data_IF_134134611536
#
_entry.id   IF_134134611536
#
_cell.length_a   1.000
_cell.length_b   1.000
_cell.length_c   1.000
_cell.angle_alpha   90.00
_cell.angle_beta   90.00
_cell.angle_gamma   90.00
#
_symmetry.space_group_name_H-M   'P 1'
#
loop_
_entity.id
_entity.type
_entity.pdbx_description
1 polymer ?
#
# COMPACT_ATOMS: atom_id res chain seq x y z
N UNK A 1 15.05 -7.01 5.26
CA UNK A 1 13.71 -6.96 5.86
C UNK A 1 13.19 -5.59 7.28
N UNK A 2 14.20 -5.24 7.28
CA UNK A 2 13.53 -4.13 8.60
C UNK A 2 13.39 -2.63 8.67
N UNK A 3 12.79 -2.20 6.98
CA UNK A 3 12.35 -1.25 7.01
C UNK A 3 11.22 -1.04 6.91
N UNK A 4 10.02 -1.80 7.76
CA UNK A 4 8.59 -1.44 7.22
C UNK A 4 7.72 -0.49 8.27
N UNK A 5 8.66 -0.29 9.78
CA UNK A 5 7.85 0.30 10.59
C UNK A 5 8.52 1.98 11.59
N UNK A 6 8.64 2.59 10.22
CA UNK A 6 8.95 3.85 11.05
C UNK A 6 8.21 4.48 12.56
N UNK A 7 7.17 4.22 12.67
CA UNK A 7 6.28 4.51 13.59
C UNK A 7 6.52 3.26 15.11
N UNK A 8 6.03 2.21 14.33
CA UNK A 8 6.39 1.45 15.63
C UNK A 8 7.77 1.58 16.54
N UNK A 9 8.76 1.72 15.64
CA UNK A 9 10.34 1.90 16.17
C UNK A 9 10.49 3.48 16.95
N UNK A 10 9.69 4.49 15.97
CA UNK A 10 10.08 5.62 16.96
C UNK A 10 9.06 5.57 18.20
N UNK A 11 8.00 5.35 18.77
CA UNK A 11 6.97 5.35 19.96
C UNK A 11 8.05 4.64 20.90
N UNK A 12 8.87 3.27 19.97
CA UNK A 12 9.92 2.73 21.45
C UNK A 12 10.77 3.30 21.48
N UNK A 13 11.83 3.73 21.07
CA UNK A 13 12.68 4.74 20.88
C UNK A 13 12.29 5.87 22.04
N UNK A 14 11.40 6.59 22.00
CA UNK A 14 10.97 7.71 22.83
C UNK A 14 10.79 7.27 24.09
N UNK A 15 9.78 5.74 24.55
CA UNK A 15 9.63 5.14 25.84
C UNK A 15 11.25 4.58 26.66
N UNK A 16 11.59 4.05 25.38
CA UNK A 16 13.40 3.64 25.68
C UNK A 16 13.95 5.10 26.26
N UNK A 17 14.12 6.09 25.77
CA UNK A 17 15.12 7.66 25.91
C UNK A 17 14.42 8.00 27.11
N UNK A 18 12.99 7.79 27.29
CA UNK A 18 12.55 8.18 28.51
C UNK A 18 12.86 8.16 29.98
N UNK A 19 12.45 6.91 30.07
CA UNK A 19 12.91 5.79 30.44
C UNK A 19 14.04 5.53 31.22
N UNK A 20 15.31 5.70 30.01
CA UNK A 20 16.41 6.32 30.21
C UNK A 20 17.11 7.84 31.20
N UNK A 21 16.39 8.83 30.38
CA UNK A 21 16.75 9.94 31.25
C UNK A 21 16.01 10.16 32.60
N UNK A 22 14.78 9.55 32.99
CA UNK A 22 14.09 9.54 34.37
C UNK A 22 15.03 8.84 35.31
N UNK A 23 15.23 7.68 34.75
CA UNK A 23 15.54 6.41 35.41
C UNK A 23 17.46 6.53 35.83
N UNK A 24 17.74 7.27 34.90
CA UNK A 24 19.30 7.65 34.80
C UNK A 24 19.38 8.84 35.96
N UNK A 25 18.79 9.96 35.66
CA UNK A 25 18.36 11.04 36.47
C UNK A 25 18.24 10.80 37.92
N UNK A 26 17.33 9.34 38.47
CA UNK A 26 17.31 9.29 39.68
C UNK A 26 18.06 8.54 40.21
N UNK A 27 18.87 7.36 39.34
CA UNK A 27 19.85 6.45 39.86
C UNK A 27 21.04 7.44 40.23
N UNK A 28 21.71 8.85 39.55
CA UNK A 28 22.55 9.75 39.89
C UNK A 28 22.26 10.35 40.93
N UNK A 29 20.85 10.76 41.24
CA UNK A 29 20.61 11.81 42.21
C UNK A 29 20.13 10.68 43.83
N UNK A 30 20.44 9.38 43.58
CA UNK A 30 20.12 9.03 44.63
C UNK A 30 21.47 8.13 45.08
N UNK A 31 22.41 7.91 44.37
CA UNK A 31 24.14 8.23 44.91
C UNK A 31 24.64 9.24 45.04
N UNK A 32 24.46 10.31 44.39
CA UNK A 32 24.78 11.94 44.88
C UNK A 32 23.86 12.34 46.40
N UNK A 33 22.92 11.22 46.89
CA UNK A 33 22.61 12.10 47.81
C UNK A 33 22.97 10.85 49.24
N UNK A 34 23.53 9.60 49.05
CA UNK A 34 24.01 9.08 49.65
C UNK A 34 25.46 9.38 49.93
N UNK A 35 26.02 9.62 49.58
CA UNK A 35 27.58 10.26 49.00
C UNK A 35 27.54 11.16 49.78
N UNK A 36 26.30 12.56 49.50
CA UNK A 36 26.32 13.63 50.24
C UNK A 36 26.13 13.67 51.83
N UNK A 37 24.95 12.76 52.13
CA UNK A 37 24.47 12.43 53.85
C UNK A 37 25.84 12.00 54.04
N UNK A 38 26.60 10.68 53.95
CA UNK A 38 27.62 10.23 54.88
C UNK A 38 28.42 10.85 54.91
N UNK A 39 28.94 11.99 54.04
CA UNK A 39 30.31 12.89 54.34
C UNK A 39 29.30 13.59 55.47
N UNK A 40 28.19 14.07 55.29
CA UNK A 40 27.80 14.87 56.16
C UNK A 40 27.49 14.76 57.77
N UNK A 41 27.10 13.55 58.07
CA UNK A 41 26.70 12.74 59.12
C UNK A 41 28.11 12.45 60.19
N UNK A 42 29.19 11.71 58.88
CA UNK A 42 30.15 11.16 59.72
C UNK A 42 31.07 12.33 60.17
N UNK A 43 31.38 13.79 59.31
CA UNK A 43 31.62 14.79 59.48
C UNK A 43 31.11 15.52 60.67
N UNK A 44 29.84 15.00 61.00
CA UNK A 44 29.45 16.06 62.49
C UNK A 44 29.58 15.15 63.80
N UNK A 45 29.23 13.56 63.45
CA UNK A 45 29.82 12.74 64.57
C UNK A 45 31.41 12.99 64.64
N UNK A 46 32.28 12.56 63.82
CA UNK A 46 33.51 12.72 64.22
C UNK A 46 34.07 14.07 64.91
N UNK A 47 33.34 15.43 64.75
CA UNK A 47 33.64 16.57 65.00
C UNK A 47 33.04 17.06 66.50
N UNK A 48 31.58 16.19 66.72
CA UNK A 48 31.39 16.19 67.88
C UNK A 48 31.86 14.95 69.04
N UNK A 49 32.16 13.76 68.39
CA UNK A 49 33.11 13.13 69.13
C UNK A 49 34.70 13.57 69.45
N UNK A 50 35.72 14.15 68.81
CA UNK A 50 36.56 14.95 69.09
C UNK A 50 36.00 16.61 70.68
N UNK A 51 35.03 16.63 70.42
CA UNK A 51 34.70 18.20 70.93
C UNK A 51 34.99 17.42 72.60
N UNK A 52 33.72 16.35 72.62
CA UNK A 52 34.17 15.46 73.98
C UNK A 52 35.65 14.69 74.67
N UNK A 53 36.17 14.17 73.74
CA UNK A 53 37.61 14.13 73.78
C UNK A 53 38.67 14.82 74.58
N UNK A 54 38.50 16.32 73.79
CA UNK A 54 39.37 17.56 74.22
C UNK A 54 38.67 18.04 75.54
N UNK A 55 37.39 18.29 75.85
CA UNK A 55 36.81 19.15 76.51
C UNK A 55 35.85 18.60 77.48
N UNK A 56 36.29 17.22 77.73
CA UNK A 56 35.67 16.17 79.18
C UNK A 56 36.70 15.37 79.05
N UNK A 57 37.37 14.25 78.65
CA UNK A 57 38.24 13.45 78.77
C UNK A 57 39.50 13.49 79.17
N UNK A 58 40.01 14.06 78.41
CA UNK A 58 41.68 15.06 78.15
C UNK A 58 41.31 15.74 79.65
N UNK A 59 41.09 16.95 79.82
CA UNK A 59 40.75 17.78 80.65
C UNK A 59 40.87 17.05 81.97
N UNK A 60 40.09 16.16 81.73
CA UNK A 60 40.14 15.25 83.42
C UNK A 60 41.22 14.41 83.69
N UNK A 61 42.35 13.97 82.47
CA UNK A 61 43.29 13.49 82.24
C UNK A 61 43.24 11.91 82.05
N UNK A 62 41.90 11.59 81.97
CA UNK A 62 41.10 10.20 80.98
C UNK A 62 41.74 9.99 80.32
N UNK A 63 41.61 8.50 79.87
CA UNK A 63 42.01 7.88 78.16
C UNK A 63 40.68 8.51 77.62
N UNK A 64 40.83 8.61 76.23
CA UNK A 64 40.09 9.44 74.97
C UNK A 64 38.58 8.05 75.32
N UNK A 65 37.47 8.21 75.25
CA UNK A 65 36.68 6.75 75.15
C UNK A 65 36.11 6.99 73.70
N UNK A 66 36.39 6.22 73.10
CA UNK A 66 35.94 6.00 71.48
C UNK A 66 35.46 4.76 71.11
N UNK A 67 34.28 4.67 69.43
CA UNK A 67 34.18 3.64 69.42
C UNK A 67 35.54 2.81 68.89
N UNK A 68 35.51 1.26 68.95
CA UNK A 68 36.48 0.85 68.44
C UNK A 68 36.76 0.41 67.19
N UNK A 69 36.25 1.22 66.09
CA UNK A 69 36.50 1.68 64.77
C UNK A 69 37.50 3.26 65.09
N UNK A 70 37.55 3.80 66.06
CA UNK A 70 37.80 5.15 66.16
C UNK A 70 39.24 5.45 66.98
N UNK A 71 40.35 6.05 66.29
CA UNK A 71 41.17 6.16 66.98
C UNK A 71 41.86 7.60 66.85
N UNK A 72 42.57 8.09 68.29
CA UNK A 72 42.56 9.54 68.51
C UNK A 72 44.11 9.51 68.29
N UNK A 73 44.43 10.59 67.62
CA UNK A 73 45.91 11.33 67.67
C UNK A 73 45.84 12.69 67.56
N UNK A 74 47.08 12.83 68.56
CA UNK A 74 47.63 14.23 68.99
C UNK A 74 49.27 14.82 68.88
N UNK A 75 49.31 15.98 68.06
CA UNK A 75 50.42 16.15 67.71
C UNK A 75 52.12 16.01 69.03
N UNK A 76 51.33 17.03 70.49
CA UNK A 76 52.05 16.88 71.18
C UNK A 76 52.08 15.94 72.28
N UNK A 77 50.89 15.01 72.55
CA UNK A 77 51.40 13.64 73.39
C UNK A 77 51.79 12.60 72.79
N UNK A 78 52.53 11.98 73.89
CA UNK A 78 53.82 11.00 73.17
C UNK A 78 53.04 9.90 73.18
N UNK A 79 51.78 9.27 74.31
CA UNK A 79 51.21 8.20 73.48
C UNK A 79 49.73 8.20 72.78
N UNK A 80 49.97 9.21 71.69
CA UNK A 80 49.28 9.45 70.86
C UNK A 80 49.88 9.91 69.50
N UNK A 81 50.82 9.54 68.81
CA UNK A 81 52.08 10.17 67.80
C UNK A 81 50.76 10.14 66.66
N UNK A 82 50.59 11.30 65.58
CA UNK A 82 50.18 10.97 64.55
C UNK A 82 51.25 9.94 63.64
N UNK A 83 49.94 9.29 62.93
CA UNK A 83 50.84 8.94 61.90
C UNK A 83 51.22 9.49 60.74
N UNK A 84 52.66 9.11 59.41
CA UNK A 84 52.78 9.59 58.75
C UNK A 84 51.73 9.68 57.75
N UNK A 85 51.16 8.76 57.43
CA UNK A 85 49.80 8.68 56.58
C UNK A 85 49.23 9.58 56.56
N UNK A 86 48.73 10.11 58.18
CA UNK A 86 47.69 11.36 58.15
C UNK A 86 48.84 12.56 58.74
N UNK A 87 49.57 12.49 58.34
CA UNK A 87 50.44 13.89 59.02
C UNK A 87 49.94 15.37 57.62
N UNK A 88 49.62 14.85 56.48
CA UNK A 88 48.99 16.46 55.69
C UNK A 88 47.57 16.04 55.64
N UNK A 89 47.31 15.53 56.17
CA UNK A 89 45.30 16.10 56.28
C UNK A 89 45.53 17.79 56.44
N UNK A 90 44.24 18.48 55.94
CA UNK A 90 43.63 19.57 56.35
C UNK A 90 42.73 19.66 57.44
N UNK A 91 42.97 20.99 57.98
CA UNK A 91 41.57 20.86 58.89
C UNK A 91 40.24 20.78 58.11
N UNK A 92 39.48 20.13 59.63
CA UNK A 92 37.92 19.51 59.33
C UNK A 92 38.01 18.21 58.49
N UNK A 93 37.26 17.42 57.85
CA UNK A 93 36.64 16.48 57.49
C UNK A 93 37.50 15.95 56.13
N UNK A 94 38.16 15.02 56.07
CA UNK A 94 39.01 14.03 55.00
C UNK A 94 38.70 12.93 54.55
N UNK A 95 38.79 12.33 53.51
CA UNK A 95 38.81 10.80 53.33
C UNK A 95 40.47 10.33 52.93
N UNK A 96 41.02 9.63 53.08
CA UNK A 96 42.66 9.25 52.76
C UNK A 96 42.22 8.08 52.76
N UNK A 97 42.65 7.39 51.75
CA UNK A 97 43.17 6.17 50.69
C UNK A 97 44.39 5.93 51.12
N UNK A 98 44.76 4.69 51.74
CA UNK A 98 45.76 3.50 51.81
C UNK A 98 45.81 2.14 51.33
N UNK A 99 46.30 2.41 50.29
CA UNK A 99 46.43 0.97 49.68
C UNK A 99 44.72 0.78 48.95
N UNK A 100 43.83 -0.31 49.30
CA UNK A 100 42.50 -0.89 49.60
C UNK A 100 41.79 -0.50 51.01
N UNK A 101 42.41 0.26 51.74
CA UNK A 101 41.77 0.45 53.17
C UNK A 101 41.40 2.04 52.95
N UNK A 102 40.15 2.88 53.45
CA UNK A 102 39.44 3.96 53.20
C UNK A 102 39.52 4.60 54.47
N UNK A 103 39.75 5.95 55.18
CA UNK A 103 39.90 5.99 56.67
C UNK A 103 39.32 7.36 56.34
N UNK A 104 37.94 7.43 57.44
CA UNK A 104 37.47 9.03 57.55
C UNK A 104 38.58 9.57 58.98
N UNK A 105 39.39 10.94 58.62
CA UNK A 105 39.88 11.41 59.20
C UNK A 105 39.54 12.91 59.24
N UNK A 106 39.25 13.51 60.46
CA UNK A 106 38.66 14.72 60.95
C UNK A 106 39.91 15.15 61.84
N UNK A 107 40.59 16.52 61.73
CA UNK A 107 41.95 17.32 61.64
C UNK A 107 40.98 18.54 62.68
N UNK A 108 41.53 19.36 64.27
CA UNK A 108 41.14 20.47 64.47
C UNK A 108 42.50 20.65 64.77
N UNK A 109 43.10 21.77 64.62
CA UNK A 109 43.90 22.75 65.04
C UNK A 109 43.88 23.52 66.21
N UNK A 110 44.37 23.55 67.34
CA UNK A 110 44.44 24.09 68.28
C UNK A 110 45.60 25.37 68.87
N UNK A 111 45.49 25.68 69.76
CA UNK A 111 46.79 26.58 69.92
C UNK A 111 47.80 25.55 70.73
N UNK A 112 47.63 24.37 71.41
CA UNK A 112 47.91 22.99 71.96
C UNK A 112 48.53 22.13 71.27
N UNK A 113 48.16 22.54 69.84
CA UNK A 113 48.77 21.95 68.34
C UNK A 113 47.13 20.59 67.58
N UNK A 114 48.00 20.02 67.22
CA UNK A 114 46.54 19.15 66.00
C UNK A 114 46.31 17.99 66.61
N UNK A 115 45.25 18.08 66.36
CA UNK A 115 44.10 16.62 67.51
C UNK A 115 43.46 15.72 65.98
N UNK A 116 43.40 15.36 66.02
CA UNK A 116 43.11 14.05 64.66
C UNK A 116 42.25 12.71 65.10
N UNK A 117 40.56 12.53 64.82
CA UNK A 117 40.32 11.13 65.03
C UNK A 117 39.97 10.56 63.49
N UNK A 118 40.48 8.97 63.60
CA UNK A 118 40.67 8.54 62.16
C UNK A 118 39.92 7.02 62.53
N UNK A 119 38.94 7.17 61.76
CA UNK A 119 37.40 5.93 61.47
C UNK A 119 37.82 5.41 60.49
N UNK A 120 37.78 3.61 60.53
CA UNK A 120 38.00 2.76 59.54
C UNK A 120 36.31 2.64 58.56
N UNK A 121 36.52 3.06 57.32
CA UNK A 121 35.58 3.04 56.73
C UNK A 121 34.65 1.52 56.23
N UNK A 122 35.70 0.44 56.18
CA UNK A 122 35.02 -0.81 55.96
C UNK A 122 33.48 -1.27 55.87
N UNK A 123 32.95 -0.98 56.82
CA UNK A 123 31.55 -1.25 56.98
C UNK A 123 30.25 -0.54 56.35
N UNK A 124 30.62 1.15 56.01
CA UNK A 124 30.21 1.90 55.27
C UNK A 124 30.57 1.50 53.75
N UNK A 125 31.79 1.30 52.92
CA UNK A 125 31.79 0.71 51.46
C UNK A 125 31.35 -0.82 50.84
N UNK A 126 30.79 -1.77 51.55
CA UNK A 126 30.29 -2.57 52.08
C UNK A 126 28.62 -2.42 51.56
N UNK A 127 27.99 -1.31 52.22
CA UNK A 127 26.75 -0.81 52.10
C UNK A 127 26.44 -0.20 51.10
N UNK A 128 27.29 0.74 50.76
CA UNK A 128 27.55 1.60 49.60
C UNK A 128 27.58 0.66 48.11
N UNK A 129 28.53 -0.49 48.18
CA UNK A 129 28.51 -1.11 47.41
C UNK A 129 27.53 -2.28 47.08
N UNK A 130 26.66 -1.90 48.01
CA UNK A 130 25.56 -2.86 47.62
C UNK A 130 23.68 -2.28 47.19
N UNK A 131 24.34 -0.61 47.79
CA UNK A 131 23.09 0.04 47.33
C UNK A 131 23.31 0.90 46.06
N UNK A 132 25.06 0.77 45.65
CA UNK A 132 24.95 1.25 43.83
C UNK A 132 24.94 0.01 43.26
N UNK A 133 25.04 -1.48 43.27
CA UNK A 133 24.41 -2.50 42.98
C UNK A 133 22.78 -2.82 42.56
N UNK A 134 22.20 -2.27 43.46
CA UNK A 134 20.84 -2.14 43.88
C UNK A 134 19.96 -1.55 42.82
N UNK A 135 20.49 0.14 42.86
CA UNK A 135 20.28 0.98 41.90
C UNK A 135 20.70 0.58 40.43
N UNK A 136 21.65 0.39 39.78
CA UNK A 136 22.41 -0.20 38.69
C UNK A 136 21.05 -1.02 38.53
N UNK A 137 20.74 -2.37 39.00
CA UNK A 137 20.06 -3.56 38.67
C UNK A 137 18.50 -2.88 38.80
N UNK A 138 18.02 -1.99 39.39
CA UNK A 138 16.96 -1.22 39.47
C UNK A 138 16.85 -0.61 37.75
N UNK A 139 17.99 0.10 37.97
CA UNK A 139 18.26 0.88 36.20
C UNK A 139 18.04 -0.01 34.85
N UNK A 140 18.60 -1.01 35.24
CA UNK A 140 18.76 -1.85 34.01
C UNK A 140 17.09 -2.81 34.02
N UNK A 141 16.80 -2.92 34.92
CA UNK A 141 15.44 -3.47 35.16
C UNK A 141 13.99 -2.48 34.36
N UNK A 142 14.46 -1.31 34.51
CA UNK A 142 13.43 -0.23 34.23
C UNK A 142 13.50 0.13 32.59
N UNK A 143 14.95 0.15 32.20
CA UNK A 143 14.93 -0.12 30.70
C UNK A 143 14.24 -0.66 29.80
N UNK A 144 15.03 -2.45 30.61
CA UNK A 144 14.36 -3.45 29.81
C UNK A 144 12.84 -3.34 29.61
N UNK A 145 12.35 -3.01 31.17
CA UNK A 145 10.48 -3.10 31.05
C UNK A 145 10.20 -2.13 30.63
N UNK A 146 11.06 -0.94 30.02
CA UNK A 146 10.63 0.22 28.67
C UNK A 146 10.75 0.21 27.57
N UNK A 147 11.37 -0.92 27.57
CA UNK A 147 11.11 -1.15 26.00
C UNK A 147 10.10 -2.57 25.69
N UNK A 148 10.18 -3.19 26.43
CA UNK A 148 8.64 -4.63 26.37
C UNK A 148 7.79 -3.74 26.28
N UNK A 149 7.27 -2.77 27.05
CA UNK A 149 6.21 -1.98 27.01
C UNK A 149 5.97 -1.13 26.44
N UNK A 150 6.92 -0.30 25.65
CA UNK A 150 6.76 0.75 24.52
C UNK A 150 6.48 -0.38 23.17
N UNK A 151 6.83 -1.86 23.04
CA UNK A 151 6.79 -2.50 22.14
C UNK A 151 5.39 -2.78 21.80
N UNK A 152 5.12 -3.36 23.13
CA UNK A 152 3.26 -4.14 23.62
C UNK A 152 2.77 -3.10 23.15
N UNK A 153 3.04 -1.40 23.51
CA UNK A 153 1.99 -0.94 23.32
C UNK A 153 1.99 -0.10 21.81
N UNK A 154 2.80 0.12 21.31
CA UNK A 154 3.19 0.23 19.93
C UNK A 154 2.67 -0.45 19.23
N UNK A 155 2.75 -1.87 19.30
CA UNK A 155 1.93 -2.73 18.14
C UNK A 155 0.39 -2.89 18.31
N UNK A 156 -0.20 -2.83 19.98
CA UNK A 156 -1.53 -2.17 20.07
C UNK A 156 -2.26 -1.33 19.43
N UNK A 157 -1.36 -0.29 19.95
CA UNK A 157 -1.97 1.08 18.94
C UNK A 157 -2.15 0.92 17.30
N UNK A 158 -1.13 0.68 16.82
CA UNK A 158 -0.64 0.53 15.36
C UNK A 158 -1.23 -0.49 14.74
N UNK A 159 -1.86 -1.95 15.19
CA UNK A 159 -2.39 -3.01 14.71
C UNK A 159 -3.92 -2.30 13.67
N UNK A 160 -4.93 -1.83 14.05
CA UNK A 160 -5.89 -1.13 13.89
C UNK A 160 -5.80 -0.19 12.79
N UNK A 161 -4.72 0.37 12.56
CA UNK A 161 -4.43 1.72 11.73
C UNK A 161 -3.35 0.91 10.23
N UNK A 162 -3.07 -0.17 10.68
CA UNK A 162 -1.74 -0.98 9.61
C UNK A 162 -3.14 -1.89 8.88
N UNK A 163 -4.36 -2.40 10.01
CA UNK A 163 -5.22 -3.12 9.24
C UNK A 163 -6.20 -2.57 8.14
N UNK A 164 -6.54 -1.47 8.67
CA UNK A 164 -7.16 -0.31 7.90
C UNK A 164 -6.27 0.34 6.39
N UNK A 165 -5.54 0.61 6.80
CA UNK A 165 -4.55 1.06 5.71
C UNK A 165 -4.10 -0.54 4.66
N UNK A 166 -4.39 -1.41 5.42
CA UNK A 166 -4.12 -2.82 4.26
C UNK A 166 -5.13 -3.10 3.28
N UNK A 167 -6.64 -2.89 4.41
CA UNK A 167 -7.88 -3.21 4.01
C UNK A 167 -8.44 -1.90 2.64
N UNK A 168 -7.80 -0.73 2.84
CA UNK A 168 -7.49 0.22 1.53
C UNK A 168 -6.86 0.11 0.46
N UNK A 169 -5.63 -0.61 0.36
CA UNK A 169 -4.32 -1.11 -0.14
C UNK A 169 -5.27 -1.98 -1.21
N UNK A 170 -5.89 -3.12 -0.76
CA UNK A 170 -5.96 -4.47 -1.40
C UNK A 170 -7.01 -4.14 -2.85
N UNK A 171 -8.15 -2.71 -2.94
CA UNK A 171 -8.57 -2.55 -3.82
C UNK A 171 -10.04 -3.31 -4.16
N UNK A 172 -10.18 -3.86 -2.83
CA UNK A 172 -11.20 -4.97 -2.78
C UNK A 172 -12.35 -4.47 -2.70
N UNK A 173 -12.29 -2.91 -1.71
CA UNK A 173 -13.52 -1.67 -1.38
C UNK A 173 -13.68 -0.84 -2.81
N UNK A 174 -13.10 -1.13 -4.26
CA UNK A 174 -14.05 -0.46 -5.28
C UNK A 174 -14.91 -1.66 -5.83
N UNK A 175 -15.29 -2.71 -5.67
CA UNK A 175 -16.24 -3.71 -5.93
C UNK A 175 -17.13 -2.75 -5.22
N UNK A 176 -18.72 -2.72 -6.13
CA UNK A 176 -19.82 -2.41 -5.96
C UNK A 176 -20.75 -3.35 -4.20
N UNK A 177 -20.21 -4.46 -4.24
CA UNK A 177 -20.45 -4.95 -2.99
C UNK A 177 -19.79 -5.48 -1.88
N UNK A 178 -18.64 -4.07 -1.87
CA UNK A 178 -17.97 -4.56 -0.83
C UNK A 178 -18.27 -3.88 1.00
N UNK A 179 -17.92 -4.52 1.45
CA UNK A 179 -18.66 -4.21 2.92
C UNK A 179 -17.57 -3.00 3.34
N UNK A 180 -18.83 -2.17 4.34
CA UNK A 180 -18.16 -0.79 4.99
C UNK A 180 -17.81 -0.96 6.07
N UNK A 181 -16.31 -0.38 5.99
CA UNK A 181 -15.30 -0.55 6.82
C UNK A 181 -15.04 -0.24 8.40
N UNK A 182 -16.27 1.25 8.14
CA UNK A 182 -16.56 1.66 9.95
C UNK A 182 -16.95 0.75 10.39
N UNK A 183 -18.42 -0.58 10.85
CA UNK A 183 -18.40 -1.11 11.84
C UNK A 183 -17.15 -2.12 12.38
N UNK A 184 -16.06 -2.33 11.73
CA UNK A 184 -15.31 -3.03 12.04
C UNK A 184 -13.90 -2.80 12.87
N UNK A 185 -14.26 -0.80 13.51
CA UNK A 185 -13.34 -0.72 14.11
C UNK A 185 -14.29 0.02 15.37
N UNK A 186 -13.56 0.47 16.67
CA UNK A 186 -14.17 1.14 17.48
C UNK A 186 -14.53 2.54 16.91
N UNK A 187 -15.46 2.85 17.82
CA UNK A 187 -15.74 4.45 17.64
C UNK A 187 -14.83 5.02 18.04
N UNK A 188 -13.43 5.47 17.95
CA UNK A 188 -12.26 6.03 17.97
C UNK A 188 -11.85 6.71 17.29
N UNK A 189 -11.04 7.61 17.07
CA UNK A 189 -9.60 8.00 15.99
C UNK A 189 -9.31 7.46 14.66
N UNK A 190 -9.46 5.85 14.78
CA UNK A 190 -9.43 4.83 13.75
C UNK A 190 -10.79 4.60 13.19
N UNK A 191 -12.17 4.74 14.18
CA UNK A 191 -13.03 4.69 13.13
C UNK A 191 -13.87 5.39 12.64
N UNK A 192 -13.48 6.78 12.89
CA UNK A 192 -13.40 8.05 12.50
C UNK A 192 -13.54 8.32 10.82
N UNK A 193 -11.90 7.40 11.03
CA UNK A 193 -10.91 7.56 9.64
C UNK A 193 -11.52 6.66 9.06
N UNK A 194 -12.01 5.34 9.22
CA UNK A 194 -12.71 4.26 8.59
C UNK A 194 -14.00 4.92 7.92
N UNK A 195 -14.86 5.10 8.73
CA UNK A 195 -15.81 6.47 8.45
C UNK A 195 -15.98 7.24 7.22
N UNK A 196 -14.74 8.19 7.39
CA UNK A 196 -14.31 8.78 6.17
C UNK A 196 -13.69 8.00 5.12
N UNK A 197 -12.82 6.96 5.19
CA UNK A 197 -12.96 6.00 3.97
C UNK A 197 -14.26 5.53 2.93
N UNK A 198 -15.20 5.15 3.93
CA UNK A 198 -16.51 4.81 3.36
C UNK A 198 -17.06 6.33 2.92
N UNK A 199 -17.31 7.26 3.06
CA UNK A 199 -17.92 7.92 2.69
C UNK A 199 -17.48 8.71 1.64
N UNK A 200 -15.97 8.38 1.51
CA UNK A 200 -14.57 8.91 0.06
C UNK A 200 -15.53 7.96 -0.90
N UNK A 201 -15.25 6.89 -0.81
CA UNK A 201 -15.11 5.60 -1.62
C UNK A 201 -16.85 5.60 -2.05
N UNK A 202 -17.66 6.13 -1.07
CA UNK A 202 -19.63 5.79 -1.47
C UNK A 202 -19.49 7.33 -2.38
N UNK A 203 -19.07 7.90 -2.31
CA UNK A 203 -19.23 9.47 -3.18
C UNK A 203 -18.26 8.64 -4.59
N UNK A 204 -17.52 8.07 -4.30
CA UNK A 204 -16.52 7.69 -5.92
C UNK A 204 -17.35 6.87 -6.86
N UNK A 205 -17.83 5.85 -5.87
CA UNK A 205 -19.10 4.84 -6.33
C UNK A 205 -20.36 5.71 -6.88
N UNK A 206 -20.76 6.51 -6.55
CA UNK A 206 -21.95 7.00 -6.99
C UNK A 206 -21.42 8.35 -8.24
N UNK A 207 -20.32 8.40 -8.41
CA UNK A 207 -20.23 9.21 -9.50
C UNK A 207 -19.80 8.11 -10.78
N UNK A 208 -18.91 6.93 -10.33
CA UNK A 208 -18.54 6.20 -11.54
C UNK A 208 -20.51 5.32 -11.77
N UNK A 209 -21.28 4.94 -10.61
CA UNK A 209 -22.63 5.05 -11.44
C UNK A 209 -23.54 5.99 -12.34
N UNK A 210 -23.47 6.94 -11.82
CA UNK A 210 -23.83 7.75 -12.93
C UNK A 210 -23.28 8.12 -14.13
N UNK A 211 -22.20 8.30 -14.42
CA UNK A 211 -21.34 7.87 -15.46
C UNK A 211 -21.76 6.89 -16.33
N UNK A 212 -21.87 5.67 -16.44
CA UNK A 212 -22.04 4.70 -16.16
C UNK A 212 -24.21 4.83 -17.18
N UNK A 213 -25.02 5.21 -16.11
CA UNK A 213 -25.92 5.52 -16.25
C UNK A 213 -26.18 7.01 -17.56
N UNK A 214 -24.83 7.65 -17.60
CA UNK A 214 -25.36 8.55 -18.36
C UNK A 214 -24.96 8.23 -19.77
N UNK A 215 -23.74 7.46 -19.59
CA UNK A 215 -23.38 6.57 -20.79
C UNK A 215 -24.27 5.99 -21.40
N UNK A 216 -25.57 5.01 -20.83
CA UNK A 216 -26.53 4.06 -21.43
C UNK A 216 -27.72 5.03 -21.91
N UNK A 217 -28.19 6.32 -21.15
CA UNK A 217 -29.07 6.92 -21.47
C UNK A 217 -28.95 7.91 -22.94
N UNK A 218 -28.19 8.26 -22.33
CA UNK A 218 -26.95 8.87 -23.81
C UNK A 218 -27.36 7.96 -25.35
N UNK A 219 -27.04 6.95 -25.22
CA UNK A 219 -26.95 6.10 -26.22
C UNK A 219 -28.30 5.45 -26.65
N UNK A 220 -29.01 5.43 -25.73
CA UNK A 220 -30.75 5.21 -26.23
C UNK A 220 -31.49 7.10 -27.12
N UNK A 221 -31.00 7.91 -26.10
CA UNK A 221 -31.19 9.19 -26.58
C UNK A 221 -30.61 9.48 -28.06
N UNK A 222 -29.21 9.02 -28.40
CA UNK A 222 -28.76 9.48 -29.42
C UNK A 222 -29.33 8.34 -30.86
N UNK A 223 -30.04 7.16 -30.52
CA UNK A 223 -29.89 6.24 -31.30
C UNK A 223 -31.59 6.33 -32.04
N UNK A 224 -32.61 6.86 -31.42
CA UNK A 224 -33.69 7.64 -31.99
C UNK A 224 -33.66 8.72 -32.68
N UNK A 225 -33.08 9.72 -32.74
CA UNK A 225 -32.97 10.58 -34.03
C UNK A 225 -32.20 10.10 -34.92
N UNK A 226 -30.97 9.27 -34.93
CA UNK A 226 -30.43 9.18 -35.90
C UNK A 226 -31.05 8.13 -36.80
N UNK A 227 -31.98 6.84 -36.12
CA UNK A 227 -32.95 5.94 -36.99
C UNK A 227 -34.14 7.23 -37.79
N UNK A 228 -34.67 8.07 -37.15
CA UNK A 228 -35.51 8.84 -37.68
C UNK A 228 -35.00 9.42 -39.01
N UNK A 229 -33.98 9.88 -39.22
CA UNK A 229 -32.94 10.77 -40.19
C UNK A 229 -32.92 9.68 -40.68
N UNK A 230 -32.50 8.35 -40.23
CA UNK A 230 -32.04 7.03 -41.77
C UNK A 230 -33.37 6.94 -42.47
N UNK A 231 -34.53 6.64 -41.51
CA UNK A 231 -35.88 5.99 -42.33
C UNK A 231 -36.52 7.48 -43.25
N UNK A 232 -36.20 8.64 -42.41
CA UNK A 232 -36.38 9.88 -43.76
C UNK A 232 -35.82 9.60 -44.75
N UNK A 233 -34.49 9.42 -44.69
CA UNK A 233 -33.72 9.21 -46.36
C UNK A 233 -34.36 8.00 -46.87
N UNK A 234 -34.48 6.83 -46.25
CA UNK A 234 -34.78 5.85 -46.91
C UNK A 234 -36.02 6.06 -47.59
N UNK A 235 -36.92 6.63 -47.33
CA UNK A 235 -38.62 7.10 -47.85
C UNK A 235 -38.16 8.14 -48.66
N UNK A 236 -37.36 9.18 -49.01
CA UNK A 236 -37.28 9.97 -49.80
C UNK A 236 -36.47 9.21 -51.10
N UNK A 237 -34.98 8.46 -50.73
CA UNK A 237 -34.73 7.37 -52.29
C UNK A 237 -35.46 6.53 -53.09
N UNK A 238 -36.71 6.55 -52.11
CA UNK A 238 -37.99 5.53 -52.92
C UNK A 238 -39.05 6.65 -53.81
N UNK A 239 -38.97 8.41 -53.12
CA UNK A 239 -39.79 9.11 -54.20
C UNK A 239 -39.52 9.17 -55.45
N UNK A 240 -40.41 9.37 -56.14
CA UNK A 240 -40.57 9.03 -57.75
C UNK A 240 -39.72 10.64 -58.23
N UNK A 241 -39.76 11.77 -57.26
CA UNK A 241 -39.90 13.07 -57.73
C UNK A 241 -38.46 13.33 -57.73
N UNK A 242 -37.53 13.39 -57.47
CA UNK A 242 -36.04 13.82 -57.01
C UNK A 242 -35.58 13.97 -58.32
N UNK A 243 -34.72 14.84 -58.19
CA UNK A 243 -33.69 15.08 -59.04
C UNK A 243 -32.22 14.43 -58.94
N UNK A 244 -31.91 14.06 -60.07
CA UNK A 244 -29.90 13.04 -59.34
C UNK A 244 -29.39 14.10 -58.33
N UNK A 245 -29.31 15.72 -58.14
CA UNK A 245 -28.40 15.89 -57.29
C UNK A 245 -29.04 15.77 -56.30
N UNK A 246 -30.23 15.97 -56.26
CA UNK A 246 -30.91 15.82 -54.86
C UNK A 246 -30.97 14.66 -54.10
N UNK A 247 -31.12 13.18 -55.41
CA UNK A 247 -30.83 12.16 -54.78
C UNK A 247 -29.30 11.72 -54.49
N UNK A 248 -28.44 12.42 -54.73
CA UNK A 248 -27.42 12.29 -54.49
C UNK A 248 -26.97 12.96 -52.66
N UNK A 249 -27.91 14.42 -52.67
CA UNK A 249 -27.24 14.80 -51.12
C UNK A 249 -28.33 14.02 -50.22
N UNK A 250 -29.72 13.12 -50.84
CA UNK A 250 -30.12 12.37 -49.82
C UNK A 250 -29.29 11.06 -49.14
N UNK A 251 -28.45 10.44 -50.19
CA UNK A 251 -27.61 9.39 -50.22
C UNK A 251 -26.52 9.65 -49.52
N UNK A 252 -26.24 10.95 -49.50
CA UNK A 252 -25.10 11.59 -48.72
C UNK A 252 -24.68 11.82 -47.32
N UNK A 253 -26.37 12.13 -47.00
CA UNK A 253 -27.04 12.57 -45.50
C UNK A 253 -27.35 11.45 -44.75
N UNK A 254 -28.16 10.13 -45.57
CA UNK A 254 -27.74 8.37 -45.09
C UNK A 254 -26.70 7.90 -45.04
N UNK A 255 -25.45 8.48 -45.67
CA UNK A 255 -24.44 7.75 -45.12
C UNK A 255 -23.57 8.51 -43.81
N UNK A 256 -23.79 9.73 -43.88
CA UNK A 256 -23.48 10.66 -42.71
C UNK A 256 -24.31 10.30 -41.41
N UNK A 257 -25.22 9.84 -41.60
CA UNK A 257 -26.30 9.52 -40.21
C UNK A 257 -25.48 8.22 -40.03
N UNK A 258 -25.26 7.02 -40.73
CA UNK A 258 -24.89 5.36 -40.96
C UNK A 258 -23.72 5.71 -40.20
N UNK A 259 -22.78 6.74 -40.23
CA UNK A 259 -21.76 6.91 -39.73
C UNK A 259 -21.40 7.51 -38.84
N UNK A 260 -22.48 8.68 -37.99
CA UNK A 260 -22.38 8.68 -36.92
C UNK A 260 -23.31 7.76 -35.67
N UNK A 261 -24.07 6.53 -36.48
CA UNK A 261 -24.53 5.69 -35.47
C UNK A 261 -23.35 5.06 -35.20
N UNK A 262 -22.62 4.25 -35.82
CA UNK A 262 -21.51 3.80 -35.80
C UNK A 262 -20.43 4.12 -34.58
N UNK A 263 -20.25 5.63 -35.05
CA UNK A 263 -19.14 6.75 -34.01
C UNK A 263 -19.75 6.10 -32.65
N UNK A 264 -21.00 6.27 -32.43
CA UNK A 264 -22.04 6.46 -30.79
C UNK A 264 -21.93 5.28 -30.35
N UNK A 265 -22.40 4.42 -31.65
CA UNK A 265 -22.22 3.03 -30.50
C UNK A 265 -21.28 2.58 -30.39
N UNK A 266 -20.03 2.78 -31.42
CA UNK A 266 -18.34 2.50 -30.56
C UNK A 266 -17.93 3.39 -29.47
N UNK A 267 -18.31 4.78 -29.13
CA UNK A 267 -17.98 5.51 -27.97
C UNK A 267 -18.79 4.48 -26.61
N UNK A 268 -19.80 4.13 -26.73
CA UNK A 268 -20.68 3.97 -25.92
C UNK A 268 -20.03 2.76 -25.48
N UNK A 269 -20.01 1.64 -26.68
CA UNK A 269 -19.19 0.22 -25.58
C UNK A 269 -18.29 0.53 -25.17
N UNK A 270 -17.16 1.65 -25.99
CA UNK A 270 -15.99 1.64 -25.01
C UNK A 270 -16.31 2.40 -23.50
N UNK A 271 -17.25 3.47 -23.77
CA UNK A 271 -17.58 4.10 -22.08
C UNK A 271 -17.92 2.73 -20.73
N UNK A 272 -18.91 1.46 -21.42
CA UNK A 272 -19.20 0.23 -20.81
C UNK A 272 -18.14 -0.25 -20.43
N UNK A 273 -17.15 -0.53 -21.59
CA UNK A 273 -15.93 -1.32 -21.18
C UNK A 273 -14.84 -1.18 -20.40
N UNK A 274 -15.03 0.27 -19.66
CA UNK A 274 -14.56 0.88 -18.26
C UNK A 274 -14.99 0.68 -17.00
N UNK A 275 -16.38 0.73 -17.25
CA UNK A 275 -17.57 0.26 -16.21
C UNK A 275 -17.79 -0.65 -15.84
N UNK A 276 -17.88 -1.84 -16.55
CA UNK A 276 -17.84 -3.58 -16.55
C UNK A 276 -16.41 -4.24 -16.59
N UNK A 277 -16.25 -4.52 -14.94
CA UNK A 277 -15.11 -5.38 -14.48
C UNK A 277 -15.80 -6.55 -14.82
N UNK A 278 -14.79 -7.68 -15.07
CA UNK A 278 -15.33 -8.85 -15.95
C UNK A 278 -16.23 -9.84 -15.07
N UNK A 279 -17.01 -9.42 -14.23
CA UNK A 279 -17.77 -10.20 -13.20
C UNK A 279 -19.11 -10.05 -13.41
N UNK A 280 -20.07 -9.36 -14.34
CA UNK A 280 -21.49 -9.49 -14.80
C UNK A 280 -21.78 -9.55 -15.89
N UNK A 281 -21.25 -10.12 -16.87
CA UNK A 281 -21.09 -10.83 -18.26
C UNK A 281 -20.53 -12.98 -17.80
N UNK A 282 -21.38 -13.01 -17.91
CA UNK A 282 -21.01 -14.72 -17.64
C UNK A 282 -20.33 -15.17 -19.23
N UNK A 283 -18.97 -15.34 -18.71
CA UNK A 283 -18.05 -15.44 -20.22
C UNK A 283 -18.79 -17.07 -20.65
N UNK A 284 -18.82 -16.52 -22.17
CA UNK A 284 -19.17 -17.66 -23.61
C UNK A 284 -18.30 -18.32 -23.92
N UNK A 285 -18.29 -19.31 -24.71
CA UNK A 285 -17.63 -20.03 -24.85
C UNK A 285 -17.50 -19.58 -26.52
N UNK A 286 -15.96 -19.38 -27.42
CA UNK A 286 -15.76 -18.68 -28.57
C UNK A 286 -17.29 -19.42 -29.92
N UNK A 287 -17.36 -20.50 -29.58
CA UNK A 287 -18.40 -21.41 -30.29
C UNK A 287 -19.66 -20.98 -30.16
N UNK A 288 -20.23 -20.41 -28.90
CA UNK A 288 -21.20 -20.01 -28.93
C UNK A 288 -21.80 -18.88 -29.40
N UNK A 289 -20.55 -17.79 -29.30
CA UNK A 289 -20.88 -16.22 -29.81
C UNK A 289 -20.74 -16.41 -31.44
N UNK A 290 -19.72 -17.70 -31.83
CA UNK A 290 -19.54 -17.73 -33.31
C UNK A 290 -21.01 -18.11 -34.09
N UNK A 291 -21.25 -18.97 -33.33
CA UNK A 291 -22.74 -19.85 -33.79
C UNK A 291 -24.02 -18.70 -33.98
N UNK A 292 -24.19 -17.79 -32.77
CA UNK A 292 -24.84 -16.84 -32.62
C UNK A 292 -24.76 -15.65 -34.23
N UNK A 293 -23.79 -15.38 -34.56
CA UNK A 293 -23.16 -14.50 -35.48
C UNK A 293 -23.10 -15.10 -36.67
N UNK A 294 -23.03 -16.95 -36.75
CA UNK A 294 -23.15 -17.12 -38.39
C UNK A 294 -24.90 -16.85 -38.11
N UNK A 295 -25.67 -17.27 -37.70
CA UNK A 295 -27.23 -16.82 -37.54
C UNK A 295 -27.77 -15.85 -38.00
N UNK A 296 -26.86 -14.82 -37.54
CA UNK A 296 -27.01 -13.49 -38.26
C UNK A 296 -26.89 -12.61 -39.20
N UNK A 297 -25.72 -13.70 -39.44
CA UNK A 297 -24.91 -12.51 -40.75
C UNK A 297 -24.79 -13.46 -41.88
N UNK A 298 -24.85 -15.04 -41.64
CA UNK A 298 -25.37 -16.27 -42.88
C UNK A 298 -26.18 -15.66 -43.99
N UNK A 299 -27.33 -15.41 -43.05
CA UNK A 299 -28.55 -15.36 -44.27
C UNK A 299 -28.18 -13.88 -45.19
N UNK A 300 -27.57 -13.05 -45.03
CA UNK A 300 -27.37 -11.60 -45.35
C UNK A 300 -26.20 -11.63 -46.27
N UNK A 301 -25.21 -12.46 -45.89
CA UNK A 301 -24.20 -12.70 -47.33
C UNK A 301 -24.57 -13.48 -47.82
N UNK A 302 -25.47 -15.08 -47.89
CA UNK A 302 -26.37 -15.96 -48.69
C UNK A 302 -27.40 -14.66 -49.52
N UNK A 303 -28.11 -13.50 -49.02
CA UNK A 303 -29.03 -12.58 -50.39
C UNK A 303 -27.97 -12.26 -51.30
N UNK A 304 -27.09 -11.92 -50.84
CA UNK A 304 -25.71 -11.24 -51.82
C UNK A 304 -25.69 -11.88 -52.24
N UNK A 305 -25.23 -13.69 -52.30
CA UNK A 305 -24.79 -14.39 -53.44
C UNK A 305 -23.40 -14.92 -52.96
N UNK A 306 -23.10 -14.98 -51.53
CA UNK A 306 -21.92 -15.27 -51.41
C UNK A 306 -22.37 -16.89 -50.66
N UNK A 307 -20.95 -17.61 -50.65
CA UNK A 307 -21.06 -19.01 -49.47
C UNK A 307 -20.59 -18.46 -48.62
N UNK A 308 -20.83 -19.09 -47.44
CA UNK A 308 -20.75 -18.45 -46.05
C UNK A 308 -20.91 -20.06 -45.11
N UNK A 309 -19.66 -20.33 -44.17
CA UNK A 309 -19.43 -21.41 -44.05
C UNK A 309 -18.66 -21.03 -42.50
N UNK A 310 -19.34 -21.60 -41.36
CA UNK A 310 -18.94 -21.83 -40.24
C UNK A 310 -17.98 -23.06 -39.98
N UNK A 311 -16.69 -23.26 -39.80
CA UNK A 311 -15.81 -24.18 -39.37
C UNK A 311 -15.36 -23.95 -38.36
N UNK A 312 -15.48 -25.47 -37.37
CA UNK A 312 -14.72 -25.40 -35.82
C UNK A 312 -13.82 -26.23 -36.05
N UNK A 313 -12.44 -25.59 -36.07
CA UNK A 313 -11.05 -26.50 -36.23
C UNK A 313 -10.28 -26.43 -34.81
N UNK A 314 -11.04 -26.65 -33.44
CA UNK A 314 -10.57 -27.07 -32.25
C UNK A 314 -10.67 -26.04 -31.32
N UNK A 315 -12.07 -24.93 -31.24
CA UNK A 315 -12.38 -24.28 -30.27
C UNK A 315 -12.28 -24.42 -28.80
N UNK A 316 -11.97 -24.23 -27.62
CA UNK A 316 -12.04 -24.13 -26.63
C UNK A 316 -13.47 -24.16 -25.76
N UNK A 317 -13.79 -24.56 -24.45
CA UNK A 317 -14.40 -24.00 -23.60
C UNK A 317 -14.12 -22.96 -22.88
N UNK A 318 -13.05 -21.81 -23.62
CA UNK A 318 -12.62 -20.51 -22.31
C UNK A 318 -13.29 -19.69 -22.72
N UNK A 319 -13.97 -19.20 -21.25
CA UNK A 319 -14.67 -18.03 -21.07
C UNK A 319 -14.10 -16.92 -21.69
N UNK A 320 -15.08 -16.06 -22.28
CA UNK A 320 -14.48 -14.97 -22.98
C UNK A 320 -15.28 -13.71 -23.13
N UNK A 321 -15.41 -12.86 -22.48
CA UNK A 321 -16.08 -11.32 -22.68
C UNK A 321 -17.33 -11.31 -23.67
N UNK A 322 -18.58 -11.84 -23.29
CA UNK A 322 -19.53 -11.86 -24.88
C UNK A 322 -19.54 -10.69 -25.72
N UNK A 323 -19.66 -9.72 -25.03
CA UNK A 323 -20.09 -8.73 -25.54
C UNK A 323 -19.45 -7.78 -26.62
N UNK A 324 -17.59 -8.28 -26.18
CA UNK A 324 -16.43 -7.57 -26.94
C UNK A 324 -16.35 -8.51 -27.89
N UNK A 325 -16.42 -9.58 -27.96
CA UNK A 325 -16.31 -11.26 -28.98
C UNK A 325 -17.47 -11.20 -30.08
N UNK A 326 -18.38 -10.41 -29.61
CA UNK A 326 -19.72 -10.05 -30.51
C UNK A 326 -19.37 -9.66 -31.42
N UNK A 327 -18.93 -7.93 -30.72
CA UNK A 327 -18.30 -6.93 -31.02
C UNK A 327 -17.48 -6.93 -32.65
N UNK A 328 -16.41 -7.73 -32.12
CA UNK A 328 -15.11 -7.76 -33.17
C UNK A 328 -15.80 -8.83 -34.24
N UNK A 329 -16.28 -10.20 -33.96
CA UNK A 329 -17.23 -10.94 -35.38
C UNK A 329 -17.54 -9.92 -36.15
N UNK A 330 -18.46 -9.13 -35.26
CA UNK A 330 -19.78 -8.72 -35.80
C UNK A 330 -19.52 -7.61 -37.28
N UNK A 331 -17.76 -7.11 -37.02
CA UNK A 331 -17.23 -5.79 -37.51
C UNK A 331 -16.13 -6.71 -38.81
N UNK A 332 -15.90 -8.01 -38.55
CA UNK A 332 -14.95 -8.84 -39.32
C UNK A 332 -16.05 -8.97 -40.62
N UNK A 333 -17.19 -9.43 -39.97
CA UNK A 333 -18.08 -10.23 -40.55
C UNK A 333 -18.83 -9.19 -41.76
N UNK A 334 -19.14 -8.00 -41.39
CA UNK A 334 -19.52 -6.81 -42.01
C UNK A 334 -18.91 -6.40 -42.55
N UNK A 335 -17.28 -6.39 -42.80
CA UNK A 335 -15.76 -5.83 -44.07
C UNK A 335 -16.05 -7.13 -44.81
N UNK A 336 -16.50 -8.15 -44.54
CA UNK A 336 -16.26 -9.43 -45.16
C UNK A 336 -17.60 -9.17 -46.85
N UNK A 337 -18.72 -9.21 -45.88
CA UNK A 337 -19.69 -8.64 -46.82
C UNK A 337 -20.11 -7.50 -47.42
N UNK A 338 -19.24 -6.57 -47.36
CA UNK A 338 -18.94 -5.38 -47.98
C UNK A 338 -17.75 -5.95 -49.18
N UNK A 339 -16.50 -6.53 -48.62
CA UNK A 339 -15.56 -5.93 -49.85
C UNK A 339 -15.75 -7.22 -50.56
N UNK A 340 -16.31 -8.43 -49.86
CA UNK A 340 -16.60 -9.81 -51.24
C UNK A 340 -17.87 -8.95 -52.21
N UNK A 341 -17.73 -9.23 -53.69
CA UNK A 341 -18.97 -8.90 -54.30
C UNK A 341 -19.19 -10.22 -54.93
N UNK A 342 -18.16 -11.49 -55.22
CA UNK A 342 -18.63 -12.85 -55.61
C UNK A 342 -17.47 -13.48 -54.74
N UNK A 343 -18.10 -14.96 -54.00
CA UNK A 343 -17.15 -15.94 -53.90
C UNK A 343 -17.47 -16.43 -52.28
N UNK A 344 -16.45 -16.36 -51.35
CA UNK A 344 -16.75 -17.09 -50.01
C UNK A 344 -16.32 -16.25 -48.88
N UNK A 345 -17.20 -16.56 -48.09
CA UNK A 345 -16.62 -16.04 -46.46
C UNK A 345 -16.63 -17.19 -45.53
N UNK A 346 -15.56 -17.14 -44.81
CA UNK A 346 -15.34 -18.64 -43.71
C UNK A 346 -15.01 -17.72 -42.47
N UNK A 347 -15.85 -18.12 -41.65
CA UNK A 347 -15.37 -18.08 -39.89
C UNK A 347 -14.76 -19.05 -39.34
N UNK A 348 -13.21 -19.08 -39.19
CA UNK A 348 -12.80 -20.66 -38.49
C UNK A 348 -12.47 -20.07 -37.40
N UNK A 349 -12.60 -21.45 -35.99
CA UNK A 349 -12.07 -21.16 -35.18
C UNK A 349 -11.60 -22.18 -34.85
N UNK A 350 -10.51 -21.72 -33.62
CA UNK A 350 -9.63 -22.70 -33.14
C UNK A 350 -8.89 -22.33 -31.57
N UNK A 351 -8.44 -23.16 -31.24
CA UNK A 351 -8.25 -22.94 -29.73
C UNK A 351 -7.60 -21.56 -29.29
N UNK A 352 -8.50 -21.00 -28.55
CA UNK A 352 -8.04 -19.07 -28.70
C UNK A 352 -7.66 -18.31 -29.32
N UNK A 353 -8.74 -18.54 -30.45
CA UNK A 353 -8.21 -17.93 -31.76
C UNK A 353 -9.18 -17.84 -32.96
N UNK A 354 -9.84 -16.93 -33.43
CA UNK A 354 -10.63 -17.11 -34.53
C UNK A 354 -9.75 -16.65 -35.64
N UNK A 355 -10.68 -16.96 -36.85
CA UNK A 355 -10.11 -16.17 -38.37
C UNK A 355 -11.12 -15.95 -39.25
N UNK A 356 -11.51 -14.36 -39.66
CA UNK A 356 -13.00 -14.75 -40.95
C UNK A 356 -11.41 -14.59 -42.13
N UNK A 357 -12.13 -15.36 -43.02
CA UNK A 357 -11.09 -15.38 -44.24
C UNK A 357 -12.50 -14.47 -45.69
N UNK A 358 -12.22 -13.82 -46.35
CA UNK A 358 -12.99 -13.29 -47.59
C UNK A 358 -12.14 -13.61 -49.00
N UNK A 359 -12.84 -13.92 -49.48
CA UNK A 359 -12.47 -13.62 -51.23
C UNK A 359 -12.43 -13.00 -51.67
N UNK A 360 -12.33 -11.55 -51.17
CA UNK A 360 -12.55 -10.56 -51.54
C UNK A 360 -11.38 -9.87 -52.66
N UNK A 361 -11.21 -8.24 -52.69
CA UNK A 361 -10.60 -7.30 -52.97
C UNK A 361 -9.16 -7.69 -52.38
N UNK A 362 -8.91 -8.62 -51.46
CA UNK A 362 -7.76 -8.52 -50.63
C UNK A 362 -7.03 -6.96 -50.47
N UNK A 363 -5.84 -7.14 -49.12
CA UNK A 363 -5.61 -5.87 -48.92
C UNK A 363 -3.64 -6.06 -49.24
N UNK A 364 -3.39 -4.74 -49.68
CA UNK A 364 -2.17 -5.13 -50.29
C UNK A 364 -1.43 -4.96 -49.09
N UNK A 365 -0.29 -5.41 -49.37
CA UNK A 365 1.10 -5.65 -48.06
C UNK A 365 1.29 -4.26 -47.24
N UNK A 366 1.37 -3.17 -48.07
CA UNK A 366 1.59 -1.83 -47.59
C UNK A 366 0.58 -1.53 -46.92
N UNK A 367 -0.62 -1.64 -47.02
CA UNK A 367 -1.58 -1.15 -46.47
C UNK A 367 -2.15 -1.91 -44.91
N UNK A 368 -1.56 -3.28 -44.54
CA UNK A 368 -2.12 -4.39 -43.87
C UNK A 368 -1.53 -3.69 -42.08
N UNK A 369 -0.83 -2.37 -41.99
CA UNK A 369 -0.49 -2.12 -40.63
C UNK A 369 -1.63 -0.81 -40.58
N UNK A 370 -1.85 -0.35 -41.69
CA UNK A 370 -2.64 0.91 -41.68
C UNK A 370 -4.23 1.20 -41.91
N UNK A 371 -4.91 -0.14 -42.09
CA UNK A 371 -6.33 -0.11 -42.44
C UNK A 371 -7.07 -0.25 -40.65
N UNK A 372 -6.06 -0.70 -39.40
CA UNK A 372 -6.52 -0.43 -38.34
C UNK A 372 -6.54 0.84 -37.68
N UNK A 373 -5.60 1.70 -38.83
CA UNK A 373 -5.68 3.27 -38.06
C UNK A 373 -7.58 3.63 -38.02
N UNK A 374 -7.48 4.66 -37.25
CA UNK A 374 -9.17 5.60 -37.66
C UNK A 374 -9.16 6.04 -38.61
N UNK A 375 -10.55 5.80 -39.64
CA UNK A 375 -10.50 6.69 -40.85
C UNK A 375 -9.24 6.42 -41.65
N UNK A 376 -8.73 5.69 -41.89
CA UNK A 376 -8.15 4.54 -43.22
C UNK A 376 -9.00 3.95 -44.21
N UNK A 377 -8.54 4.08 -45.35
CA UNK A 377 -9.60 3.73 -46.40
C UNK A 377 -8.49 2.93 -47.68
N UNK A 378 -8.54 1.30 -48.14
CA UNK A 378 -7.93 0.88 -49.19
C UNK A 378 -8.28 2.17 -50.30
N UNK A 379 -6.87 1.90 -51.38
CA UNK A 379 -6.95 2.67 -52.86
C UNK A 379 -8.02 2.59 -53.66
N UNK A 380 -8.95 1.22 -53.11
CA UNK A 380 -10.03 0.92 -53.95
C UNK A 380 -11.40 0.45 -53.60
N UNK A 381 -11.69 1.73 -52.55
CA UNK A 381 -13.04 2.00 -51.75
C UNK A 381 -13.93 2.18 -52.81
N UNK A 382 -14.66 1.49 -53.50
CA UNK A 382 -15.79 1.43 -53.76
C UNK A 382 -17.18 1.71 -53.05
N UNK A 383 -17.00 1.46 -51.70
CA UNK A 383 -18.06 1.05 -50.88
C UNK A 383 -18.07 2.54 -49.36
N UNK A 384 -19.20 2.10 -48.91
CA UNK A 384 -19.82 2.73 -47.44
C UNK A 384 -19.06 2.81 -46.19
N UNK A 385 -18.51 3.24 -45.36
CA UNK A 385 -17.97 3.42 -44.14
C UNK A 385 -17.50 4.52 -43.68
N UNK A 386 -16.66 4.74 -42.68
CA UNK A 386 -15.91 5.87 -41.84
C UNK A 386 -14.76 5.00 -41.89
N UNK A 387 -14.16 3.38 -42.14
CA UNK A 387 -13.29 2.88 -41.61
C UNK A 387 -12.47 2.66 -40.25
N UNK A 388 -13.77 2.89 -39.69
CA UNK A 388 -13.53 3.27 -37.78
C UNK A 388 -13.61 1.08 -37.27
N UNK A 389 -14.83 0.46 -38.19
CA UNK A 389 -14.82 -1.16 -37.88
C UNK A 389 -13.61 -1.48 -37.52
N UNK A 390 -12.56 -1.58 -38.23
CA UNK A 390 -10.92 -2.37 -38.11
C UNK A 390 -10.23 -1.34 -36.99
N UNK A 391 -10.51 -0.04 -36.99
CA UNK A 391 -10.07 0.56 -35.62
C UNK A 391 -10.54 0.11 -34.16
N UNK A 392 -12.16 -0.08 -33.95
CA UNK A 392 -12.48 -0.57 -32.88
C UNK A 392 -12.54 -2.00 -32.53
N UNK A 393 -12.14 -2.99 -33.56
CA UNK A 393 -11.63 -4.28 -33.40
C UNK A 393 -10.16 -4.18 -32.99
N UNK A 394 -9.16 -3.28 -33.28
CA UNK A 394 -8.27 -3.22 -32.40
C UNK A 394 -8.00 -2.78 -31.00
N UNK A 395 -9.02 -1.32 -31.01
CA UNK A 395 -8.79 -1.44 -29.80
C UNK A 395 -9.62 -2.09 -28.73
N UNK A 396 -10.43 -2.83 -28.77
CA UNK A 396 -10.90 -3.85 -28.10
C UNK A 396 -10.14 -4.97 -27.78
N UNK A 397 -9.41 -5.17 -29.09
CA UNK A 397 -8.34 -6.09 -28.74
C UNK A 397 -7.37 -5.79 -27.67
N UNK A 398 -6.64 -4.49 -27.90
CA UNK A 398 -5.44 -3.96 -27.15
C UNK A 398 -6.09 -3.85 -25.64
N UNK A 399 -7.64 -3.57 -25.50
CA UNK A 399 -8.34 -3.79 -24.02
C UNK A 399 -8.07 -5.04 -23.67
N UNK A 400 -8.50 -5.91 -24.31
CA UNK A 400 -8.72 -7.39 -23.74
C UNK A 400 -7.71 -8.41 -23.80
N UNK A 401 -6.15 -7.68 -24.19
CA UNK A 401 -4.94 -8.65 -24.47
C UNK A 401 -5.11 -8.82 -25.90
N UNK A 402 -5.89 -8.80 -26.34
CA UNK A 402 -6.18 -10.11 -27.69
C UNK A 402 -4.99 -9.04 -28.77
N UNK A 403 -4.61 -9.76 -29.75
CA UNK A 403 -4.29 -9.45 -30.63
C UNK A 403 -5.12 -9.69 -32.33
N UNK A 404 -4.93 -8.74 -32.84
CA UNK A 404 -5.66 -9.25 -34.76
C UNK A 404 -4.46 -8.86 -35.45
N UNK A 405 -4.59 -9.45 -36.49
CA UNK A 405 -3.60 -9.09 -37.54
C UNK A 405 -4.13 -9.58 -38.87
N UNK A 406 -3.98 -9.16 -39.87
CA UNK A 406 -4.24 -9.07 -41.24
C UNK A 406 -3.58 -10.25 -42.37
N UNK A 407 -3.42 -10.84 -43.05
CA UNK A 407 -3.03 -11.52 -44.03
C UNK A 407 -3.65 -11.48 -45.36
N UNK A 408 -3.11 -12.04 -46.90
CA UNK A 408 -3.73 -12.05 -48.02
C UNK A 408 -3.58 -14.03 -48.30
N UNK A 409 -5.00 -13.85 -48.24
CA UNK A 409 -5.60 -14.66 -48.99
C UNK A 409 -5.53 -15.43 -50.78
N UNK A 410 -4.97 -16.01 -51.30
CA UNK A 410 -4.37 -16.48 -52.06
C UNK A 410 -5.13 -16.84 -52.87
N UNK A 411 -5.76 -17.12 -53.94
CA UNK A 411 -5.39 -15.90 -55.28
C UNK A 411 -5.67 -14.91 -55.23
N UNK A 412 -6.49 -14.47 -54.42
CA UNK A 412 -7.09 -13.03 -53.97
C UNK A 412 -8.36 -12.70 -52.66
N UNK A 413 -8.17 -12.36 -51.68
CA UNK A 413 -8.72 -12.23 -50.33
C UNK A 413 -8.11 -11.61 -49.30
N UNK A 414 -8.22 -11.92 -47.92
CA UNK A 414 -7.53 -11.19 -46.69
C UNK A 414 -8.29 -12.40 -45.57
N UNK A 415 -7.33 -12.59 -44.81
CA UNK A 415 -7.74 -13.11 -43.70
C UNK A 415 -7.40 -12.46 -42.44
N UNK A 416 -8.24 -12.23 -41.39
CA UNK A 416 -8.09 -11.50 -40.24
C UNK A 416 -8.20 -12.54 -39.61
N UNK A 417 -6.94 -12.73 -38.44
CA UNK A 417 -6.72 -13.48 -37.40
C UNK A 417 -6.86 -12.72 -36.16
N UNK A 418 -7.61 -12.85 -34.91
CA UNK A 418 -7.87 -12.98 -33.85
C UNK A 418 -7.33 -14.05 -32.66
N UNK A 419 -5.97 -13.45 -32.35
CA UNK A 419 -5.51 -14.50 -30.78
C UNK A 419 -6.49 -14.02 -29.47
N UNK A 420 -6.93 -14.66 -29.22
CA UNK A 420 -7.82 -14.43 -27.40
C UNK A 420 -7.21 -15.09 -26.36
N UNK A 421 -6.62 -13.87 -25.42
CA UNK A 421 -6.30 -14.17 -23.88
C UNK A 421 -7.65 -14.60 -23.36
N UNK A 422 -7.25 -15.69 -22.23
CA UNK A 422 -8.55 -16.00 -21.33
C UNK A 422 -8.54 -15.26 -19.91
N UNK A 423 -9.77 -14.62 -19.69
CA UNK A 423 -9.82 -13.72 -18.68
C UNK A 423 -9.29 -14.74 -17.36
N UNK A 424 -8.59 -14.35 -16.92
CA UNK A 424 -7.53 -14.15 -15.63
C UNK A 424 -8.73 -14.79 -14.73
N UNK A 425 -9.07 -15.47 -13.99
CA UNK A 425 -9.88 -16.37 -13.25
C UNK A 425 -8.78 -16.28 -12.01
N UNK A 426 -9.72 -15.23 -11.27
CA UNK A 426 -8.38 -15.21 -10.01
C UNK A 426 -8.77 -16.43 -8.94
N UNK A 427 -7.71 -16.92 -9.13
CA UNK A 427 -7.36 -18.04 -8.75
C UNK A 427 -7.59 -18.02 -6.89
N UNK A 428 -8.46 -17.41 -5.95
CA UNK A 428 -8.09 -17.62 -4.57
C UNK A 428 -8.47 -18.79 -4.47
N UNK A 429 -7.37 -19.79 -4.18
CA UNK A 429 -7.29 -20.70 -3.52
C UNK A 429 -7.74 -21.15 -2.22
N UNK A 430 -9.46 -21.51 -1.94
CA UNK A 430 -9.96 -21.94 -0.87
C UNK A 430 -8.72 -22.75 0.29
N UNK A 431 -7.84 -22.70 0.81
CA UNK A 431 -7.26 -23.37 1.61
C UNK A 431 -8.08 -23.97 2.40
N UNK A 432 -8.67 -25.00 2.77
CA UNK A 432 -9.69 -25.42 3.60
C UNK A 432 -8.77 -26.32 4.78
N UNK A 433 -8.37 -25.41 5.65
CA UNK A 433 -8.27 -25.89 6.94
C UNK A 433 -8.66 -27.30 7.16
N UNK A 434 -7.83 -28.43 7.64
CA UNK A 434 -8.56 -29.45 8.13
C UNK A 434 -8.57 -29.28 9.18
N UNK A 435 -9.49 -30.37 10.16
CA UNK A 435 -10.10 -29.65 11.63
C UNK A 435 -9.25 -30.50 12.44
#
# INVERSE_FOLDING_TARGET
MLSRQPLLRRIVIAFVLMTLVVSGVFSLSIVAIVHFVEQHLVSQELDSELSIVLDEDLRRGERPRLDKSTRFFASHLAGYPIPAQFAEVGEGFSEVFEGDDAFYVFKRSTAAGDYLLVQEQHEFEARERLLFNVVLAGFLLSVVAAWGLGWWLARRVMAPVIRLANQVRHGDQLQPLAPLLAPEYPDDEVGHLAAAFDSTLGRLRHSLEREQLFTSDVSHELRTPLMIIASSCELLVEAPNLDRRQREQVQRIARATEDMRDLVQTFLLLARAVADEPQLGGGMSLADVALEQSRHWGPQLQEKGLRFELLDQGSDATPYNATFLRTVISNLLRNALHYTEQGSVRLILQAQAFRVEDSGIGIAQEQQDQIFQPFVRGDHARGEGLGLGLSLVKRICSHQGWAVRVSELPPRGSVFEVTLQAVAASSRSVSAIPG
#
